data_IF_827258402822
#
_entry.id   IF_827258402822
#
_cell.length_a   1.000
_cell.length_b   1.000
_cell.length_c   1.000
_cell.angle_alpha   90.00
_cell.angle_beta   90.00
_cell.angle_gamma   90.00
#
_symmetry.space_group_name_H-M   'P 1'
#
loop_
_entity.id
_entity.type
_entity.pdbx_description
1 polymer ?
#
# COMPACT_ATOMS: atom_id res chain seq x y z
N UNK A 1 -10.19 -5.05 -10.81
CA UNK A 1 -9.63 -4.43 -11.58
C UNK A 1 -10.16 -4.57 -13.10
N UNK A 2 -11.11 -3.72 -14.02
CA UNK A 2 -11.16 -4.02 -15.70
C UNK A 2 -10.37 -4.14 -16.37
N UNK A 3 -8.29 -3.81 -15.99
CA UNK A 3 -7.22 -3.93 -16.79
C UNK A 3 -6.30 -3.73 -16.00
N UNK A 4 -5.35 -4.04 -16.60
CA UNK A 4 -3.62 -3.52 -16.22
C UNK A 4 -3.01 -3.79 -17.43
N UNK A 5 -1.80 -2.57 -18.09
CA UNK A 5 -1.03 -2.51 -19.23
C UNK A 5 -0.12 -2.66 -18.28
N UNK A 6 0.61 -4.04 -18.92
CA UNK A 6 2.14 -3.66 -18.36
C UNK A 6 2.64 -3.36 -20.10
N UNK A 7 3.22 -2.35 -20.06
CA UNK A 7 3.83 -1.39 -20.82
C UNK A 7 5.10 -1.80 -21.04
N UNK A 8 5.85 -2.55 -20.44
CA UNK A 8 7.42 -2.74 -20.44
C UNK A 8 7.92 -4.27 -19.95
N UNK A 9 8.93 -4.74 -20.30
CA UNK A 9 9.27 -6.01 -19.51
C UNK A 9 9.36 -6.19 -18.01
N UNK A 10 8.74 -6.71 -17.37
CA UNK A 10 9.10 -6.47 -15.82
C UNK A 10 8.63 -7.74 -15.17
N UNK A 11 9.17 -7.97 -13.86
CA UNK A 11 8.91 -9.36 -13.35
C UNK A 11 7.14 -9.13 -13.08
N UNK A 12 6.67 -10.38 -12.46
CA UNK A 12 5.11 -10.75 -12.35
C UNK A 12 4.87 -9.67 -10.34
N UNK A 13 5.83 -10.09 -9.36
CA UNK A 13 6.13 -8.83 -8.62
C UNK A 13 6.07 -7.82 -8.91
N UNK A 14 7.19 -6.93 -9.83
CA UNK A 14 6.31 -5.52 -10.30
C UNK A 14 5.27 -5.24 -9.97
N UNK A 15 4.76 -5.72 -11.11
CA UNK A 15 3.49 -5.77 -11.71
C UNK A 15 2.14 -6.12 -10.43
N UNK A 16 2.20 -7.24 -9.46
CA UNK A 16 1.61 -7.15 -8.30
C UNK A 16 2.00 -5.94 -7.08
N UNK A 17 3.34 -5.76 -7.15
CA UNK A 17 3.56 -4.06 -6.24
C UNK A 17 2.66 -3.13 -6.89
N UNK A 18 2.70 -2.97 -7.83
CA UNK A 18 2.05 -1.30 -8.47
C UNK A 18 0.57 -1.72 -8.06
N UNK A 19 -0.05 -3.03 -8.44
CA UNK A 19 -1.50 -2.86 -7.58
C UNK A 19 -1.73 -3.19 -6.66
N UNK A 20 -1.04 -3.76 -5.45
CA UNK A 20 -1.00 -3.60 -4.17
C UNK A 20 -0.99 -2.27 -3.29
N UNK A 21 0.01 -1.33 -4.26
CA UNK A 21 0.24 0.03 -3.87
C UNK A 21 -1.37 0.99 -4.07
N UNK A 22 -1.76 0.60 -5.19
CA UNK A 22 -3.01 1.29 -5.70
C UNK A 22 -4.18 0.50 -5.03
N UNK A 23 -4.28 -0.47 -4.71
CA UNK A 23 -5.52 -1.38 -4.26
C UNK A 23 -5.44 -1.07 -2.57
N UNK A 24 -4.12 -1.39 -2.21
CA UNK A 24 -4.46 -1.44 -0.46
C UNK A 24 -4.14 -2.63 -0.58
N UNK A 25 -3.89 -3.82 -1.02
CA UNK A 25 -3.65 -5.00 -0.32
C UNK A 25 -2.05 -5.69 -0.07
N UNK A 26 -1.98 -6.67 0.43
CA UNK A 26 -0.44 -7.48 0.59
C UNK A 26 -0.57 -8.64 -0.40
N UNK A 27 0.26 -9.05 -1.37
CA UNK A 27 0.33 -10.29 -1.21
C UNK A 27 1.08 -11.10 -0.46
N UNK A 28 0.40 -11.97 0.53
CA UNK A 28 1.52 -12.90 1.35
C UNK A 28 1.64 -14.41 1.03
N UNK A 29 2.54 -14.81 0.88
CA UNK A 29 3.06 -15.82 0.77
C UNK A 29 2.72 -16.84 2.18
N UNK A 30 1.58 -18.30 1.72
CA UNK A 30 1.76 -18.85 3.31
C UNK A 30 0.99 -20.20 2.42
N UNK A 31 1.73 -21.45 2.72
CA UNK A 31 1.42 -22.88 3.15
C UNK A 31 1.67 -22.69 1.48
N UNK A 32 2.29 -22.56 0.67
CA UNK A 32 3.35 -22.98 -0.81
C UNK A 32 2.13 -22.35 -1.86
N UNK A 33 1.06 -20.81 -1.28
CA UNK A 33 0.35 -20.34 -2.42
C UNK A 33 0.42 -18.97 -1.61
N UNK A 34 0.14 -17.56 -2.66
CA UNK A 34 0.43 -16.45 -2.44
C UNK A 34 -1.38 -16.24 -2.17
N UNK A 35 -1.61 -15.54 -1.02
CA UNK A 35 -2.55 -14.92 -0.77
C UNK A 35 -2.56 -13.87 -0.98
N UNK A 36 -3.81 -13.05 -1.50
CA UNK A 36 -3.66 -11.57 -1.56
C UNK A 36 -4.99 -10.95 -0.21
N UNK A 37 -4.23 -10.38 0.75
CA UNK A 37 -4.70 -9.80 1.68
C UNK A 37 -5.09 -8.00 1.80
N UNK A 38 -6.29 -8.29 1.68
CA UNK A 38 -6.77 -6.08 2.01
C UNK A 38 -6.14 -5.41 3.53
N UNK A 39 -5.90 -4.48 3.10
CA UNK A 39 -5.56 -3.95 4.50
C UNK A 39 -6.45 -3.11 4.82
N UNK A 40 -6.94 -2.74 6.14
CA UNK A 40 -7.69 -1.94 6.41
C UNK A 40 -9.24 -2.46 7.04
N UNK A 41 -8.60 -4.01 7.11
CA UNK A 41 -9.96 -5.11 7.67
C UNK A 41 -10.00 -4.80 9.70
N UNK A 42 -10.86 -5.39 10.06
CA UNK A 42 -11.06 -5.41 11.32
C UNK A 42 -9.80 -5.64 11.79
N UNK A 43 -9.98 -5.36 12.98
CA UNK A 43 -8.53 -6.00 13.93
C UNK A 43 -8.73 -7.50 14.35
N UNK A 44 -7.68 -8.40 13.73
CA UNK A 44 -7.57 -9.63 14.27
C UNK A 44 -7.24 -10.14 16.05
N UNK A 45 -6.34 -8.92 16.15
CA UNK A 45 -5.97 -9.27 17.74
C UNK A 45 -5.62 -7.89 18.39
N UNK A 46 -5.51 -7.98 19.66
CA UNK A 46 -5.86 -6.92 20.24
C UNK A 46 -4.24 -7.12 20.96
N UNK A 47 -3.14 -6.20 21.14
CA UNK A 47 -2.38 -6.27 22.07
C UNK A 47 -1.70 -5.51 22.83
N UNK A 48 -1.66 -6.10 24.21
CA UNK A 48 -0.82 -5.18 25.48
C UNK A 48 0.03 -4.79 25.73
N UNK A 49 0.59 -3.73 25.92
CA UNK A 49 2.16 -3.47 26.06
C UNK A 49 2.88 -4.87 26.81
N UNK A 50 2.33 -5.44 27.60
CA UNK A 50 2.95 -6.33 28.39
C UNK A 50 3.31 -7.93 27.70
N UNK A 51 2.19 -8.13 26.61
CA UNK A 51 2.42 -9.10 25.32
C UNK A 51 4.05 -8.87 24.54
N UNK A 52 4.40 -7.48 24.40
CA UNK A 52 5.51 -6.87 23.89
C UNK A 52 6.79 -7.76 24.08
N UNK A 53 7.76 -8.14 23.62
CA UNK A 53 9.00 -8.42 24.18
C UNK A 53 9.70 -7.14 24.18
N UNK A 54 10.41 -6.57 25.41
CA UNK A 54 11.14 -5.65 26.26
C UNK A 54 12.46 -6.06 24.95
N UNK A 55 12.95 -4.77 24.58
CA UNK A 55 14.73 -4.38 24.13
C UNK A 55 14.90 -4.69 25.35
N UNK A 56 16.39 -4.68 25.17
CA UNK A 56 17.45 -4.50 25.92
C UNK A 56 17.88 -2.99 26.29
N UNK A 57 17.60 -2.64 25.38
CA UNK A 57 18.07 -1.12 25.10
C UNK A 57 17.27 -0.08 25.12
N UNK A 58 15.77 -0.55 25.74
CA UNK A 58 15.15 0.54 25.23
C UNK A 58 13.23 0.43 25.44
N UNK A 59 12.02 1.37 24.53
CA UNK A 59 11.01 1.02 25.06
C UNK A 59 10.56 -0.58 23.95
N UNK A 60 9.51 -1.07 24.42
CA UNK A 60 8.78 -2.28 23.59
C UNK A 60 8.53 -2.01 22.22
N UNK A 61 8.47 -0.78 22.07
CA UNK A 61 8.31 -0.18 20.49
C UNK A 61 8.70 1.31 20.17
N UNK A 62 8.84 1.21 19.01
CA UNK A 62 9.04 3.03 18.72
C UNK A 62 7.96 3.52 18.01
N UNK A 63 7.60 5.35 18.26
CA UNK A 63 6.59 5.76 17.96
C UNK A 63 7.42 7.07 17.43
N UNK A 64 7.39 7.17 15.89
CA UNK A 64 7.84 8.85 15.36
C UNK A 64 6.74 9.49 14.81
N UNK A 65 6.36 10.45 14.83
CA UNK A 65 5.26 11.02 13.92
C UNK A 65 6.61 12.15 13.03
N UNK A 66 5.92 11.86 12.23
CA UNK A 66 6.40 13.13 10.78
C UNK A 66 5.91 14.07 11.13
N UNK A 67 6.26 15.68 10.88
CA UNK A 67 5.93 16.48 10.16
C UNK A 67 4.65 17.00 9.70
N UNK A 68 3.57 17.30 9.68
CA UNK A 68 2.54 17.48 8.79
C UNK A 68 2.74 18.39 7.45
N UNK A 69 3.95 18.92 7.47
CA UNK A 69 4.83 20.14 6.32
C UNK A 69 5.49 18.73 5.91
N UNK A 70 5.96 17.31 6.03
CA UNK A 70 6.17 17.08 5.21
C UNK A 70 5.63 16.26 4.19
N UNK A 71 4.11 15.68 4.77
CA UNK A 71 3.32 15.16 4.21
C UNK A 71 2.47 15.89 2.81
N UNK A 72 2.83 15.61 1.64
CA UNK A 72 2.15 16.04 0.53
C UNK A 72 0.79 16.48 0.59
N UNK A 73 0.83 17.56 -0.34
CA UNK A 73 -0.14 18.41 -0.44
C UNK A 73 -1.53 18.04 -0.98
N UNK A 74 -0.46 17.54 -2.47
CA UNK A 74 -1.27 16.75 -3.81
C UNK A 74 -0.80 15.24 -4.03
N UNK A 75 -1.29 14.75 -4.52
CA UNK A 75 -0.78 13.40 -4.91
C UNK A 75 -1.72 13.35 -6.65
N UNK A 76 -0.77 13.13 -7.45
CA UNK A 76 -0.96 13.29 -8.78
C UNK A 76 -0.49 11.56 -9.34
N UNK A 77 -2.02 10.72 -9.71
CA UNK A 77 -1.35 9.40 -10.20
C UNK A 77 -1.53 9.03 -11.89
N UNK A 78 -1.03 9.19 -12.76
CA UNK A 78 -1.36 8.62 -13.99
C UNK A 78 -2.06 7.45 -13.95
N UNK A 79 -2.67 7.41 -14.62
CA UNK A 79 -3.38 5.57 -15.02
C UNK A 79 -3.81 5.88 -16.20
N UNK A 80 -4.40 4.36 -16.46
CA UNK A 80 -4.88 4.41 -18.50
C UNK A 80 -6.18 3.82 -18.10
N UNK A 81 -7.06 4.39 -19.10
CA UNK A 81 -8.26 4.96 -19.19
C UNK A 81 -8.67 3.61 -19.85
N UNK A 82 -9.23 2.76 -19.48
CA UNK A 82 -10.20 1.80 -20.00
C UNK A 82 -11.31 1.87 -21.57
N UNK A 83 -11.77 2.99 -20.94
CA UNK A 83 -13.04 3.58 -21.53
C UNK A 83 -12.45 4.61 -22.98
N UNK A 84 -10.91 4.52 -22.78
CA UNK A 84 -10.56 5.71 -23.95
C UNK A 84 -9.44 4.88 -24.74
N UNK A 85 -9.39 3.64 -24.96
CA UNK A 85 -8.47 2.81 -25.57
C UNK A 85 -7.04 2.63 -24.85
N UNK A 86 -7.25 3.15 -23.32
CA UNK A 86 -6.35 2.51 -22.54
C UNK A 86 -5.57 3.88 -22.27
N UNK A 87 -5.86 5.03 -23.08
CA UNK A 87 -4.82 6.30 -23.19
C UNK A 87 -4.57 7.15 -21.66
N UNK A 88 -3.66 7.23 -21.56
CA UNK A 88 -3.16 7.56 -20.30
C UNK A 88 -3.80 9.36 -19.85
N UNK A 89 -4.22 9.36 -18.43
CA UNK A 89 -4.71 10.11 -17.74
C UNK A 89 -4.04 10.45 -16.70
N UNK A 90 -4.20 11.66 -16.05
CA UNK A 90 -4.12 12.40 -14.84
C UNK A 90 -5.02 12.46 -13.74
N UNK A 91 -4.99 11.46 -12.80
CA UNK A 91 -6.00 11.31 -11.44
C UNK A 91 -5.40 12.73 -10.37
N UNK A 92 -5.86 13.89 -9.69
CA UNK A 92 -4.94 13.97 -8.57
C UNK A 92 -6.03 13.98 -7.46
N UNK A 93 -5.71 13.93 -6.24
CA UNK A 93 -5.92 14.21 -5.18
C UNK A 93 -5.22 15.27 -4.35
N UNK A 94 -5.84 15.87 -3.65
CA UNK A 94 -5.89 17.35 -2.74
C UNK A 94 -5.93 17.10 -1.27
N UNK A 95 -5.33 16.89 -0.35
CA UNK A 95 -5.43 17.62 1.27
C UNK A 95 -6.18 18.67 1.25
N UNK A 96 -7.46 18.79 1.95
CA UNK A 96 -8.15 19.97 2.41
C UNK A 96 -8.03 20.35 3.43
N UNK A 97 -6.80 20.32 4.31
CA UNK A 97 -6.36 20.54 5.21
C UNK A 97 -5.24 20.87 5.75
#
# INVERSE_FOLDING_TARGET
VEGYVIGALESPRASISTLARHFGFDAIETEGVIRFVMRGRASAATLAIDDLVASREGEAFELTRGQETELPQALKWQVARADEDYDAALVEARRTT
#
